data_IF_710295928644
#
_entry.id   IF_710295928644
#
_cell.length_a   1.000
_cell.length_b   1.000
_cell.length_c   1.000
_cell.angle_alpha   90.00
_cell.angle_beta   90.00
_cell.angle_gamma   90.00
#
_symmetry.space_group_name_H-M   'P 1'
#
loop_
_entity.id
_entity.type
_entity.pdbx_description
1 polymer ?
#
# COMPACT_ATOMS: atom_id res chain seq x y z
N UNK A 1 16.97 4.96 5.20
CA UNK A 1 15.59 4.24 6.68
C UNK A 1 15.67 5.20 7.94
N UNK A 2 16.78 5.01 8.36
CA UNK A 2 16.55 6.16 9.84
C UNK A 2 16.16 7.62 9.57
N UNK A 3 16.30 8.38 8.54
CA UNK A 3 16.06 9.40 7.73
C UNK A 3 14.58 9.24 8.00
N UNK A 4 14.17 8.68 7.61
CA UNK A 4 12.94 8.25 7.45
C UNK A 4 12.26 8.36 8.15
N UNK A 5 12.09 7.47 9.20
CA UNK A 5 12.09 7.00 10.63
C UNK A 5 12.15 8.45 11.74
N UNK A 6 12.71 9.37 11.74
CA UNK A 6 13.14 10.35 12.35
C UNK A 6 12.07 11.59 11.83
N UNK A 7 11.73 11.77 10.77
CA UNK A 7 11.13 12.98 10.12
C UNK A 7 9.60 11.88 10.46
N UNK A 8 9.22 10.90 10.32
CA UNK A 8 8.13 10.59 11.51
C UNK A 8 7.63 10.67 12.41
N UNK A 9 8.61 10.63 13.29
CA UNK A 9 8.75 11.01 14.72
C UNK A 9 8.50 11.99 15.42
N UNK A 10 8.69 12.92 14.16
CA UNK A 10 8.16 14.39 14.54
C UNK A 10 6.89 15.02 14.28
N UNK A 11 5.94 13.71 13.90
CA UNK A 11 4.17 14.58 13.26
C UNK A 11 3.71 13.39 13.75
N UNK A 12 2.82 14.12 14.90
CA UNK A 12 1.79 12.32 15.53
C UNK A 12 0.86 12.22 14.52
N UNK A 13 0.72 13.17 13.09
CA UNK A 13 -0.62 12.96 11.98
C UNK A 13 0.38 12.80 11.10
N UNK A 14 1.18 12.01 10.80
CA UNK A 14 1.74 11.28 10.18
C UNK A 14 1.13 10.19 9.41
N UNK A 15 0.95 9.67 8.01
CA UNK A 15 0.86 8.33 7.88
C UNK A 15 2.01 8.16 7.10
N UNK A 16 2.13 7.02 7.10
CA UNK A 16 3.53 6.43 6.09
C UNK A 16 2.91 5.41 5.11
N UNK A 17 3.32 5.82 3.69
CA UNK A 17 3.01 4.66 2.68
C UNK A 17 4.22 4.77 1.98
N UNK A 18 4.41 3.97 1.88
CA UNK A 18 5.63 2.86 0.56
C UNK A 18 5.13 2.12 -0.27
N UNK A 19 5.44 2.97 -1.42
CA UNK A 19 4.64 1.86 -2.38
C UNK A 19 6.22 1.04 -3.24
N UNK A 20 5.52 -0.34 -4.15
CA UNK A 20 6.66 -0.97 -4.58
C UNK A 20 5.88 -0.99 -5.77
N UNK A 21 6.67 -2.10 -6.43
CA UNK A 21 5.90 -3.01 -7.50
C UNK A 21 6.73 -4.31 -7.28
N UNK A 22 6.27 -5.59 -7.05
CA UNK A 22 6.83 -6.86 -6.80
C UNK A 22 7.33 -7.85 -7.68
N UNK A 23 7.92 -8.94 -7.58
CA UNK A 23 8.10 -9.80 -9.01
C UNK A 23 8.62 -11.01 -8.23
N UNK A 24 7.79 -12.03 -8.95
CA UNK A 24 7.65 -13.18 -8.63
C UNK A 24 7.91 -14.51 -9.64
N UNK A 25 9.14 -14.74 -10.06
CA UNK A 25 10.01 -15.36 -11.00
C UNK A 25 8.99 -16.48 -11.22
N UNK A 26 9.11 -17.34 -9.74
CA UNK A 26 9.05 -19.26 -9.92
C UNK A 26 7.73 -19.02 -10.47
N UNK A 27 6.71 -18.01 -10.68
CA UNK A 27 5.22 -18.21 -10.92
C UNK A 27 5.12 -16.73 -11.73
N UNK A 28 5.19 -16.90 -12.94
CA UNK A 28 4.14 -15.56 -13.38
C UNK A 28 2.90 -15.37 -13.64
N UNK A 29 1.82 -16.47 -13.12
CA UNK A 29 0.67 -16.38 -12.87
C UNK A 29 0.33 -15.30 -11.73
N UNK A 30 1.35 -15.13 -10.48
CA UNK A 30 1.21 -14.62 -10.00
C UNK A 30 0.76 -13.20 -10.09
N UNK A 31 -0.34 -12.35 -9.63
CA UNK A 31 -0.54 -11.03 -10.22
C UNK A 31 -1.49 -10.45 -9.26
N UNK A 32 -1.64 -9.01 -9.46
CA UNK A 32 -3.13 -8.31 -8.48
C UNK A 32 -2.00 -7.24 -7.46
N UNK A 33 -2.79 -6.78 -6.79
CA UNK A 33 -2.34 -5.67 -5.65
C UNK A 33 -2.04 -6.14 -4.20
N UNK A 34 -0.87 -5.65 -3.59
CA UNK A 34 -0.95 -6.80 -2.54
C UNK A 34 -0.65 -5.26 -1.43
N UNK A 35 -1.64 -5.20 -0.12
CA UNK A 35 -1.43 -4.51 1.11
C UNK A 35 -1.40 -4.97 1.96
N UNK A 36 -0.12 -4.40 2.35
CA UNK A 36 0.81 -4.77 4.35
C UNK A 36 0.90 -3.73 5.83
N UNK A 37 0.73 -4.11 6.61
CA UNK A 37 0.98 -3.48 7.48
C UNK A 37 1.58 -4.42 8.67
N UNK A 38 2.02 -3.34 9.60
CA UNK A 38 3.19 -4.08 10.53
C UNK A 38 1.86 -4.69 11.55
N UNK A 39 2.83 -6.05 11.87
CA UNK A 39 2.01 -7.13 12.42
C UNK A 39 1.64 -6.71 14.21
N UNK A 40 0.41 -6.38 14.39
CA UNK A 40 -0.25 -6.30 15.43
C UNK A 40 -0.43 -4.65 15.44
N UNK A 41 -0.36 -3.82 14.76
CA UNK A 41 -0.68 -2.41 14.37
C UNK A 41 -2.35 -2.14 14.59
N UNK A 42 -2.99 -2.01 15.08
CA UNK A 42 -4.63 -1.87 14.74
C UNK A 42 -4.83 -0.44 14.11
N UNK A 43 -4.47 0.41 13.75
CA UNK A 43 -4.54 1.37 13.00
C UNK A 43 -3.99 1.28 11.92
N UNK A 44 -2.76 0.78 11.79
CA UNK A 44 -1.99 0.31 10.60
C UNK A 44 -2.96 -0.62 9.50
N UNK A 45 -3.77 -1.81 10.44
CA UNK A 45 -4.36 -2.37 10.29
C UNK A 45 -5.65 -1.57 9.32
N UNK A 46 -6.55 -1.17 10.07
CA UNK A 46 -7.90 -0.11 9.57
C UNK A 46 -7.13 0.97 7.98
N UNK A 47 -5.86 1.48 8.31
CA UNK A 47 -5.44 1.84 7.28
C UNK A 47 -5.55 1.19 6.11
N UNK A 48 -4.68 0.57 6.13
CA UNK A 48 -4.54 -0.96 4.97
C UNK A 48 -5.71 -1.13 4.37
N UNK A 49 -6.46 -1.92 5.16
CA UNK A 49 -7.69 -2.18 4.61
C UNK A 49 -8.49 -1.25 3.57
N UNK A 50 -8.62 0.29 4.35
CA UNK A 50 -9.60 1.24 3.49
C UNK A 50 -8.56 1.36 2.19
N UNK A 51 -6.84 1.53 2.01
CA UNK A 51 -6.33 1.85 1.03
C UNK A 51 -6.62 0.60 0.10
N UNK A 52 -6.40 -0.40 0.28
CA UNK A 52 -7.06 -1.67 -0.11
C UNK A 52 -8.39 -1.83 -0.74
N UNK A 53 -9.13 -0.91 -0.12
CA UNK A 53 -10.56 -0.75 -0.90
C UNK A 53 -10.89 -0.02 -1.50
N UNK A 54 -10.53 1.22 -1.65
CA UNK A 54 -10.19 2.64 -2.32
C UNK A 54 -9.55 2.06 -3.71
N UNK A 55 -8.29 1.09 -4.08
CA UNK A 55 -7.53 0.70 -5.06
C UNK A 55 -9.06 -0.43 -5.75
N UNK A 56 -9.26 -1.28 -4.87
CA UNK A 56 -10.70 -1.99 -5.56
C UNK A 56 -11.87 -0.69 -6.41
N UNK A 57 -11.81 -0.04 -5.48
CA UNK A 57 -12.96 0.52 -5.75
C UNK A 57 -12.76 1.68 -7.47
N UNK A 58 -11.43 1.97 -7.01
CA UNK A 58 -11.40 2.62 -8.00
C UNK A 58 -10.73 2.77 -9.92
N UNK A 59 -10.12 0.51 -9.75
CA UNK A 59 -9.25 0.45 -10.73
C UNK A 59 -10.05 -1.18 -10.77
N UNK A 60 -9.64 -2.08 -11.39
CA UNK A 60 -10.30 -3.08 -12.08
C UNK A 60 -9.77 -4.12 -10.87
N UNK A 61 -8.86 -3.42 -9.96
CA UNK A 61 -8.24 -4.64 -9.36
C UNK A 61 -9.16 -5.05 -8.09
N UNK A 62 -8.98 -6.61 -7.80
CA UNK A 62 -10.04 -7.10 -7.03
C UNK A 62 -9.52 -6.73 -5.28
N UNK A 63 -10.63 -6.71 -4.34
CA UNK A 63 -10.43 -6.16 -3.06
C UNK A 63 -9.53 -7.33 -2.74
N UNK A 64 -8.83 -7.51 -1.92
CA UNK A 64 -8.28 -8.71 -1.00
C UNK A 64 -7.54 -8.53 0.52
N UNK A 65 -7.78 -9.48 0.85
CA UNK A 65 -7.18 -9.53 2.54
C UNK A 65 -6.17 -8.85 2.57
N UNK A 66 -5.90 -7.52 3.11
CA UNK A 66 -4.75 -7.15 3.60
C UNK A 66 -3.51 -8.51 4.74
N UNK A 67 -2.58 -8.03 4.32
CA UNK A 67 -1.86 -8.74 5.40
C UNK A 67 -0.70 -8.10 6.02
N UNK A 68 -0.99 -8.65 7.33
CA UNK A 68 0.59 -7.81 8.59
C UNK A 68 1.96 -8.60 8.44
N UNK A 69 2.82 -8.10 8.32
CA UNK A 69 3.81 -7.92 7.47
C UNK A 69 5.35 -7.45 7.84
N UNK A 70 5.96 -7.92 8.72
CA UNK A 70 7.33 -7.35 9.28
C UNK A 70 8.20 -7.08 8.41
N UNK A 71 7.90 -5.80 7.58
CA UNK A 71 8.66 -5.00 6.43
C UNK A 71 9.43 -4.16 6.89
N UNK A 72 11.03 -3.80 6.53
CA UNK A 72 11.50 -2.84 6.95
C UNK A 72 10.88 -1.73 7.26
N UNK A 73 9.99 -0.75 6.03
CA UNK A 73 9.79 0.22 6.23
C UNK A 73 8.08 0.64 6.67
N UNK A 74 7.86 -0.77 7.74
CA UNK A 74 6.24 -0.49 8.51
C UNK A 74 6.95 -1.18 9.35
N UNK A 75 8.19 -1.61 9.76
CA UNK A 75 8.42 -2.14 11.16
C UNK A 75 8.64 -0.97 12.74
N UNK A 76 8.94 0.19 11.72
CA UNK A 76 8.66 1.10 13.08
C UNK A 76 7.59 1.84 13.46
N UNK A 77 6.38 1.00 14.44
CA UNK A 77 5.21 2.19 14.12
C UNK A 77 4.76 3.04 15.21
N UNK A 78 5.87 4.50 14.86
CA UNK A 78 5.67 5.25 15.20
C UNK A 78 4.50 6.10 14.61
N UNK A 79 4.03 6.14 13.29
CA UNK A 79 2.73 6.14 13.56
C UNK A 79 2.05 5.37 12.28
N UNK A 80 0.60 5.05 11.94
CA UNK A 80 -0.04 4.12 11.13
C UNK A 80 0.95 4.33 9.42
N UNK A 81 1.57 2.72 9.26
CA UNK A 81 2.28 2.87 7.97
C UNK A 81 1.49 1.59 7.26
N UNK A 82 1.44 2.04 5.75
CA UNK A 82 1.26 0.46 5.10
C UNK A 82 2.22 0.82 4.10
N UNK A 83 2.20 -1.02 3.26
CA UNK A 83 2.91 -0.91 2.13
C UNK A 83 2.63 -1.26 1.33
N UNK A 84 2.02 -0.59 -0.24
CA UNK A 84 1.16 -0.99 -1.17
C UNK A 84 2.39 -1.73 -1.84
N UNK A 85 2.07 -3.50 -2.38
CA UNK A 85 2.47 -3.77 -3.86
C UNK A 85 1.88 -3.34 -4.49
N UNK A 86 1.99 -2.78 -5.93
CA UNK A 86 0.77 -2.00 -6.74
C UNK A 86 0.35 -3.48 -7.92
N UNK A 87 1.97 -4.35 -7.91
CA UNK A 87 1.45 -5.76 -8.94
C UNK A 87 2.41 -6.08 -9.45
N UNK A 88 2.85 -7.31 -9.81
CA UNK A 88 3.79 -7.78 -10.26
C UNK A 88 4.70 -7.88 -11.61
N UNK A 89 5.79 -7.32 -11.43
CA UNK A 89 6.51 -7.06 -12.49
C UNK A 89 7.04 -8.27 -13.85
N UNK A 90 6.56 -9.45 -12.59
CA UNK A 90 6.97 -10.99 -13.95
C UNK A 90 5.50 -11.11 -13.82
N UNK A 91 4.05 -10.91 -14.02
CA UNK A 91 3.07 -11.18 -14.52
C UNK A 91 3.41 -10.15 -15.85
N UNK A 92 2.88 -10.32 -17.07
CA UNK A 92 2.97 -10.03 -18.02
C UNK A 92 1.50 -9.07 -17.90
N UNK A 93 0.52 -9.31 -17.43
CA UNK A 93 -0.66 -8.16 -17.46
C UNK A 93 -0.27 -7.26 -16.31
N UNK A 94 0.13 -7.51 -15.48
CA UNK A 94 0.33 -6.36 -14.68
C UNK A 94 1.69 -5.39 -14.59
N UNK A 95 2.40 -6.22 -15.73
CA UNK A 95 3.62 -5.49 -15.80
C UNK A 95 2.86 -4.32 -16.84
N UNK A 96 2.18 -4.50 -17.69
CA UNK A 96 1.49 -3.65 -18.88
C UNK A 96 0.22 -2.76 -18.11
N UNK A 97 0.08 -3.04 -17.17
CA UNK A 97 -0.59 -1.78 -16.10
C UNK A 97 0.14 -1.04 -15.35
N UNK A 98 1.36 -1.69 -15.33
CA UNK A 98 2.66 -1.00 -14.67
C UNK A 98 3.15 0.49 -15.38
N UNK A 99 3.07 -0.12 -16.86
CA UNK A 99 4.13 0.51 -17.54
C UNK A 99 3.05 1.91 -18.22
N UNK A 100 1.37 1.45 -17.95
CA UNK A 100 0.74 2.95 -18.38
C UNK A 100 0.51 3.41 -17.51
N UNK A 101 1.14 5.02 -18.56
CA UNK A 101 0.81 6.41 -17.02
C UNK A 101 -0.24 6.42 -16.69
N UNK A 102 -1.74 6.17 -17.07
CA UNK A 102 -3.23 6.20 -17.03
C UNK A 102 -2.72 5.59 -15.45
N UNK A 103 -2.59 4.48 -15.86
CA UNK A 103 -2.79 3.05 -14.46
C UNK A 103 -2.15 3.87 -13.56
N UNK A 104 -1.04 4.42 -13.46
CA UNK A 104 -0.12 5.10 -12.64
C UNK A 104 -1.06 5.73 -11.86
N UNK A 105 -1.24 6.78 -12.92
CA UNK A 105 -2.17 7.86 -12.35
C UNK A 105 -3.37 7.61 -11.48
N UNK A 106 -4.50 6.64 -11.81
CA UNK A 106 -5.12 6.34 -10.73
C UNK A 106 -5.22 5.46 -9.68
N UNK A 107 -3.59 4.73 -9.81
CA UNK A 107 -3.63 3.99 -8.43
C UNK A 107 -2.83 4.98 -7.56
N UNK A 108 -2.23 6.07 -8.44
CA UNK A 108 -1.91 6.85 -7.44
C UNK A 108 -2.91 7.91 -6.53
N UNK A 109 -4.06 8.28 -6.92
CA UNK A 109 -4.68 9.01 -6.81
C UNK A 109 -5.92 7.93 -6.08
N UNK A 110 -5.67 6.52 -5.79
CA UNK A 110 -6.53 5.72 -5.48
C UNK A 110 -6.05 5.41 -3.82
N UNK A 111 -4.73 5.44 -3.65
CA UNK A 111 -3.81 5.75 -2.55
C UNK A 111 -3.89 6.49 -2.26
N UNK A 112 -4.52 8.13 -2.63
CA UNK A 112 -3.89 9.51 -1.64
C UNK A 112 -5.15 8.89 -1.45
N UNK A 113 -6.84 8.55 -1.81
CA UNK A 113 -8.19 8.97 -1.67
C UNK A 113 -8.39 8.07 -0.22
N UNK A 114 -7.51 7.15 0.00
CA UNK A 114 -7.44 5.43 0.81
C UNK A 114 -7.23 6.62 2.44
N UNK A 115 -5.31 7.10 1.77
CA UNK A 115 -4.91 7.78 3.33
C UNK A 115 -6.18 8.89 3.42
N UNK A 116 -6.68 9.47 2.84
CA UNK A 116 -7.33 11.00 3.35
C UNK A 116 -8.51 10.47 3.97
N UNK A 117 -9.60 9.51 3.67
CA UNK A 117 -10.36 9.00 3.93
C UNK A 117 -9.89 7.87 5.68
N UNK A 118 -9.07 7.67 5.58
CA UNK A 118 -8.53 7.04 6.79
C UNK A 118 -8.32 8.50 7.78
N UNK A 119 -7.39 9.33 7.54
CA UNK A 119 -7.37 10.69 8.08
C UNK A 119 -8.40 11.40 8.95
N UNK A 120 -9.73 11.24 8.10
CA UNK A 120 -11.15 12.18 8.11
C UNK A 120 -11.85 11.07 8.79
N UNK A 121 -11.73 9.48 8.67
CA UNK A 121 -12.63 8.57 9.19
C UNK A 121 -12.85 8.50 10.05
N UNK A 122 -11.60 8.74 10.62
CA UNK A 122 -11.52 7.68 11.90
C UNK A 122 -11.74 8.70 13.15
N UNK A 123 -12.12 10.40 12.86
CA UNK A 123 -12.76 10.64 13.67
C UNK A 123 -13.81 10.41 14.84
#
# INVERSE_FOLDING_TARGET
MEARTAMMKNDIFTVAVSIHMNSFPRDRSVSGVRVYNYPGSTRGRVLSSIVMHTIAQMTDQRERDTTEEDLMVVREPICPSVLVECGFLSNSSDEALLKDPEYQRLMAIAVACGVDEFIRGRN
#
